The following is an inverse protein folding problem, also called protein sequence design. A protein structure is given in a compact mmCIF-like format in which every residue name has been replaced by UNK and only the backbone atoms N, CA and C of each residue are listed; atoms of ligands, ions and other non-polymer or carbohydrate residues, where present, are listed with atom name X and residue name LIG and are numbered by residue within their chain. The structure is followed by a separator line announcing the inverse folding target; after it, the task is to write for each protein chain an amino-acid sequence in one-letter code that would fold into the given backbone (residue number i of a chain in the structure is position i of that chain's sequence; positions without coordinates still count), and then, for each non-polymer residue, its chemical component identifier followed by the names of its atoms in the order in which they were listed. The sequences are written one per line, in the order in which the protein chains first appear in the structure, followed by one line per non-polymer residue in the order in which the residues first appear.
data_IF_862629175483
#
_entry.id   IF_862629175483
#
_cell.length_a   1.000
_cell.length_b   1.000
_cell.length_c   1.000
_cell.angle_alpha   90.00
_cell.angle_beta   90.00
_cell.angle_gamma   90.00
#
_symmetry.space_group_name_H-M   'P 1'
#
loop_
_entity.id
_entity.type
_entity.pdbx_description
1 polymer ?
#
# COMPACT_ATOMS: atom_id res chain seq x y z
N UNK A 1 -9.62 14.55 -2.80
CA UNK A 1 -10.31 13.41 -2.53
C UNK A 1 -10.37 13.44 -0.75
N UNK A 2 -11.77 12.87 -0.68
CA UNK A 2 -12.58 12.07 0.78
C UNK A 2 -11.74 11.23 1.29
N UNK A 3 -10.25 10.70 1.79
CA UNK A 3 -9.95 9.18 2.03
C UNK A 3 -10.69 8.57 3.19
N UNK A 4 -11.39 9.28 3.77
CA UNK A 4 -12.47 9.16 4.87
C UNK A 4 -12.93 8.49 4.74
N UNK A 5 -14.10 8.86 3.27
CA UNK A 5 -15.13 8.45 2.65
C UNK A 5 -14.98 7.45 1.65
N UNK A 6 -13.61 7.27 1.58
CA UNK A 6 -13.35 5.58 0.18
C UNK A 6 -12.97 4.68 0.96
N UNK A 7 -12.32 5.41 1.91
CA UNK A 7 -12.03 4.07 3.02
C UNK A 7 -13.38 3.61 3.52
N UNK A 8 -14.17 4.11 4.48
CA UNK A 8 -15.41 3.35 4.61
C UNK A 8 -16.04 3.00 3.65
N UNK A 9 -16.26 2.99 2.55
CA UNK A 9 -16.68 2.58 1.10
C UNK A 9 -15.74 0.99 0.61
N UNK A 10 -14.71 0.77 0.81
CA UNK A 10 -14.26 0.02 0.48
C UNK A 10 -13.58 -0.93 1.59
N UNK A 11 -13.84 -0.74 2.40
CA UNK A 11 -13.19 -1.26 4.22
C UNK A 11 -15.00 -2.24 4.88
N UNK A 12 -16.34 -1.65 4.47
CA UNK A 12 -17.16 -1.93 4.61
C UNK A 12 -17.84 -2.93 3.75
N UNK A 13 -17.32 -2.41 2.46
CA UNK A 13 -17.73 -3.57 1.51
C UNK A 13 -16.86 -5.23 1.61
N UNK A 14 -15.62 -4.88 2.03
CA UNK A 14 -14.54 -6.01 2.22
C UNK A 14 -14.47 -6.44 3.60
N UNK A 15 -15.41 -6.12 4.66
CA UNK A 15 -15.91 -6.27 5.83
C UNK A 15 -16.86 -7.07 6.02
N UNK A 16 -17.89 -7.47 4.78
CA UNK A 16 -19.26 -7.89 4.78
C UNK A 16 -19.10 -9.56 3.92
N UNK A 17 -17.54 -9.40 3.59
CA UNK A 17 -17.29 -10.92 2.98
C UNK A 17 -15.95 -11.50 3.59
N UNK A 18 -15.78 -10.64 4.95
CA UNK A 18 -14.65 -11.54 6.02
C UNK A 18 -13.35 -11.39 5.44
N UNK A 19 -12.92 -10.42 4.74
CA UNK A 19 -11.66 -10.07 3.89
C UNK A 19 -11.39 -9.12 4.32
N UNK A 20 -9.69 -8.62 4.50
CA UNK A 20 -9.04 -7.83 5.43
C UNK A 20 -8.59 -7.01 4.43
N UNK A 21 -8.25 -5.65 4.97
CA UNK A 21 -7.90 -4.48 4.07
C UNK A 21 -6.93 -3.66 5.00
N UNK A 22 -5.55 -3.19 4.05
CA UNK A 22 -5.09 -2.44 4.93
C UNK A 22 -4.61 -0.96 4.04
N UNK A 23 -4.15 0.07 4.59
CA UNK A 23 -3.51 1.29 4.19
C UNK A 23 -2.44 1.27 4.03
N UNK A 24 -1.59 2.01 2.59
CA UNK A 24 -0.44 1.37 2.32
C UNK A 24 0.24 2.73 1.54
N UNK A 25 0.96 2.86 0.57
CA UNK A 25 1.39 4.17 -0.34
C UNK A 25 1.85 5.48 0.74
N UNK A 26 1.53 6.06 0.09
CA UNK A 26 1.63 7.58 0.69
C UNK A 26 0.79 7.63 2.53
N UNK A 27 -0.98 7.39 2.39
CA UNK A 27 -1.32 7.36 3.77
C UNK A 27 -0.36 6.34 4.96
N UNK A 28 0.06 5.39 3.93
CA UNK A 28 0.74 4.19 4.97
C UNK A 28 2.26 4.92 5.60
N UNK A 29 2.56 4.95 4.51
CA UNK A 29 3.49 6.48 5.50
C UNK A 29 3.59 6.80 6.25
N UNK A 30 2.51 7.90 6.30
CA UNK A 30 1.93 8.99 6.89
C UNK A 30 2.21 8.27 8.14
N UNK A 31 1.33 7.38 8.65
CA UNK A 31 0.78 6.49 10.34
C UNK A 31 2.02 6.21 10.50
N UNK A 32 3.35 6.09 9.69
CA UNK A 32 4.66 6.08 10.56
C UNK A 32 5.07 6.69 10.85
N UNK A 33 4.81 8.35 10.72
CA UNK A 33 5.18 9.75 11.05
C UNK A 33 5.96 10.07 9.62
N UNK A 34 6.20 9.54 8.16
CA UNK A 34 7.41 10.04 7.66
C UNK A 34 6.12 11.20 6.48
N UNK A 35 6.15 12.01 6.47
CA UNK A 35 5.77 13.19 5.75
C UNK A 35 5.50 13.15 4.16
N UNK A 36 4.81 13.04 3.36
CA UNK A 36 4.44 12.43 2.15
C UNK A 36 3.13 13.39 1.71
N UNK A 37 3.22 13.63 0.87
CA UNK A 37 1.96 14.42 -0.25
C UNK A 37 1.55 13.10 -0.88
N UNK A 38 0.24 12.61 -0.90
CA UNK A 38 -0.37 11.84 -1.60
C UNK A 38 -1.67 12.31 -2.21
N UNK A 39 -2.36 11.79 -3.22
CA UNK A 39 -3.70 12.31 -4.01
C UNK A 39 -4.47 10.96 -3.58
N UNK A 40 -4.03 10.04 -3.88
CA UNK A 40 -4.70 8.47 -4.39
C UNK A 40 -4.49 7.73 -2.97
N UNK A 41 -5.59 6.83 -2.44
CA UNK A 41 -5.97 6.18 -1.51
C UNK A 41 -4.99 4.72 -2.47
N UNK A 42 -3.64 4.31 -1.38
CA UNK A 42 -3.26 3.27 -1.86
C UNK A 42 -3.80 1.59 -0.90
N UNK A 43 -4.45 0.95 -0.92
CA UNK A 43 -4.88 -0.32 -0.03
C UNK A 43 -4.49 -1.91 -0.49
N UNK A 44 -3.91 -2.29 0.24
CA UNK A 44 -3.76 -4.32 0.32
C UNK A 44 -5.01 -4.92 0.63
N UNK A 45 -5.27 -5.78 0.01
CA UNK A 45 -6.16 -7.19 0.03
C UNK A 45 -5.78 -8.43 -0.34
N UNK A 46 -6.83 -8.89 0.42
CA UNK A 46 -6.52 -10.93 -0.37
C UNK A 46 -6.83 -11.00 -1.73
N UNK A 47 -6.16 -11.32 -2.58
CA UNK A 47 -6.17 -11.54 -3.78
C UNK A 47 -7.64 -12.45 -4.03
N UNK A 48 -8.04 -12.96 -2.97
CA UNK A 48 -9.69 -13.86 -3.45
C UNK A 48 -11.05 -12.40 -3.42
N UNK A 49 -10.64 -11.53 -3.09
CA UNK A 49 -11.21 -10.22 -2.97
C UNK A 49 -11.33 -9.48 -4.37
N UNK A 50 -10.35 -9.74 -5.08
CA UNK A 50 -9.91 -8.82 -6.41
C UNK A 50 -11.69 -8.63 -7.08
N UNK A 51 -11.86 -9.73 -7.70
CA UNK A 51 -13.32 -10.08 -8.92
C UNK A 51 -14.63 -9.14 -8.02
N UNK A 52 -14.69 -9.85 -7.02
CA UNK A 52 -16.13 -9.21 -6.27
C UNK A 52 -15.58 -7.80 -5.73
N UNK A 53 -14.55 -7.00 -5.62
CA UNK A 53 -14.12 -5.64 -5.20
C UNK A 53 -14.30 -4.87 -6.36
N UNK A 54 -13.60 -5.18 -7.07
CA UNK A 54 -13.97 -4.48 -8.62
C UNK A 54 -14.77 -4.51 -9.51
N UNK A 55 -15.55 -5.82 -9.69
CA UNK A 55 -17.17 -5.59 -9.66
C UNK A 55 -17.57 -3.99 -8.58
N UNK A 56 -17.90 -4.74 -7.44
CA UNK A 56 -18.33 -3.38 -6.78
C UNK A 56 -18.07 -1.98 -6.52
N UNK A 57 -16.90 -1.45 -7.44
CA UNK A 57 -16.17 -0.25 -7.37
C UNK A 57 -16.89 0.16 -8.48
N UNK A 58 -17.23 -0.48 -10.01
CA UNK A 58 -17.68 -0.41 -10.78
C UNK A 58 -19.23 -0.13 -11.11
N UNK A 59 -19.89 -0.74 -9.33
CA UNK A 59 -21.11 -0.33 -9.40
C UNK A 59 -21.12 0.72 -8.88
N UNK A 60 -19.83 1.88 -8.50
CA UNK A 60 -20.16 2.56 -7.30
C UNK A 60 -19.80 3.88 -8.35
N UNK A 61 -19.60 3.46 -9.70
CA UNK A 61 -18.91 4.56 -10.44
C UNK A 61 -17.36 5.17 -10.63
N UNK A 62 -16.43 3.57 -10.44
CA UNK A 62 -15.14 3.66 -10.52
C UNK A 62 -15.42 3.59 -11.82
N UNK A 63 -14.41 4.00 -12.86
CA UNK A 63 -13.61 3.59 -14.12
C UNK A 63 -12.06 2.77 -13.69
N UNK A 64 -12.37 1.22 -14.12
CA UNK A 64 -10.93 0.19 -14.26
C UNK A 64 -10.05 0.89 -14.82
N UNK A 65 -9.11 1.68 -14.63
CA UNK A 65 -8.26 2.02 -15.61
C UNK A 65 -7.37 0.59 -16.22
N UNK A 66 -6.76 0.20 -15.11
CA UNK A 66 -5.74 -0.65 -15.04
C UNK A 66 -6.19 -2.07 -13.87
N UNK A 67 -5.81 -3.63 -14.82
CA UNK A 67 -6.29 -4.77 -13.94
C UNK A 67 -5.32 -6.04 -14.29
N UNK A 68 -4.51 -6.46 -12.98
CA UNK A 68 -3.61 -7.35 -13.52
C UNK A 68 -4.08 -8.33 -12.32
N UNK A 69 -3.15 -9.95 -12.11
CA UNK A 69 -3.36 -10.65 -11.06
C UNK A 69 -3.35 -9.74 -9.55
N UNK A 70 -1.96 -8.91 -8.88
CA UNK A 70 -1.84 -8.46 -7.99
C UNK A 70 -2.17 -7.37 -8.42
N UNK A 71 -2.70 -6.51 -9.08
CA UNK A 71 -3.05 -4.87 -9.15
C UNK A 71 -4.19 -4.40 -9.78
N UNK A 72 -5.07 -3.77 -9.33
CA UNK A 72 -6.10 -2.60 -9.58
C UNK A 72 -5.78 -1.15 -9.65
N UNK A 73 -6.15 -0.77 -10.66
CA UNK A 73 -6.22 1.14 -9.70
C UNK A 73 -7.65 1.74 -10.98
N UNK A 74 -8.29 2.73 -10.23
CA UNK A 74 -9.78 3.08 -10.40
C UNK A 74 -10.07 4.59 -10.17
N UNK A 75 -10.42 5.06 -11.33
CA UNK A 75 -10.74 6.53 -11.12
C UNK A 75 -12.17 6.80 -10.94
N UNK A 76 -12.72 8.04 -10.14
CA UNK A 76 -14.14 8.46 -10.29
C UNK A 76 -14.54 9.67 -10.74
N UNK A 77 -15.15 9.76 -11.63
CA UNK A 77 -15.25 11.56 -12.08
C UNK A 77 -15.54 12.40 -10.50
N UNK A 78 -16.32 11.77 -9.80
CA UNK A 78 -16.43 13.04 -8.65
C UNK A 78 -14.98 12.85 -8.09
N UNK A 79 -14.08 14.28 -7.84
CA UNK A 79 -12.76 14.11 -7.01
C UNK A 79 -12.77 14.01 -5.85
N UNK A 80 -13.72 13.76 -5.18
CA UNK A 80 -13.73 13.79 -3.52
C UNK A 80 -13.85 11.99 -3.43
N UNK A 81 -14.02 11.03 -4.57
CA UNK A 81 -14.13 9.74 -4.71
C UNK A 81 -12.68 9.50 -4.94
N UNK A 82 -11.86 10.11 -6.41
CA UNK A 82 -10.81 10.16 -6.45
C UNK A 82 -10.28 9.23 -7.46
N UNK A 83 -8.91 8.74 -7.10
CA UNK A 83 -8.02 7.61 -7.47
C UNK A 83 -7.42 7.00 -6.36
N UNK A 84 -8.05 5.15 -6.40
CA UNK A 84 -8.31 4.14 -5.49
C UNK A 84 -7.00 3.29 -6.80
N UNK A 85 -6.03 2.80 -5.66
CA UNK A 85 -5.15 1.75 -6.27
C UNK A 85 -4.91 0.65 -4.88
N UNK A 86 -5.26 -0.72 -5.72
CA UNK A 86 -5.48 -1.82 -4.90
C UNK A 86 -4.48 -2.91 -5.36
N UNK A 87 -3.77 -3.16 -4.24
CA UNK A 87 -3.06 -4.61 -3.99
C UNK A 87 -3.34 -5.96 -3.98
N UNK A 88 -3.03 -7.03 -4.01
CA UNK A 88 -3.56 -8.16 -4.11
C UNK A 88 -2.91 -9.12 -3.61
N UNK A 89 -2.84 -9.42 -2.68
CA UNK A 89 -1.65 -10.48 -2.05
C UNK A 89 -2.10 -11.81 -1.47
N UNK A 90 -1.03 -13.17 -2.02
CA UNK A 90 -1.77 -14.22 -1.55
C UNK A 90 -1.93 -14.66 -0.59
N UNK A 91 -2.39 -15.77 -0.31
CA UNK A 91 -2.93 -15.80 1.61
C UNK A 91 -2.00 -16.11 2.18
N UNK A 92 -0.83 -16.90 2.10
CA UNK A 92 0.70 -16.75 3.01
C UNK A 92 1.10 -14.93 3.38
N UNK A 93 1.04 -14.21 2.12
CA UNK A 93 1.42 -13.06 2.68
C UNK A 93 0.37 -11.95 2.94
N UNK A 94 -0.34 -12.56 2.83
CA UNK A 94 -1.75 -11.57 3.45
C UNK A 94 -1.56 -12.27 5.24
N UNK A 95 -1.50 -13.64 5.57
CA UNK A 95 -1.20 -13.77 6.65
C UNK A 95 0.05 -12.95 7.58
N UNK A 96 0.37 -12.69 6.62
CA UNK A 96 2.27 -12.37 7.63
C UNK A 96 1.58 -10.91 7.47
N UNK A 97 1.16 -9.95 6.42
CA UNK A 97 1.21 -8.70 6.14
C UNK A 97 0.44 -8.13 7.47
N UNK A 98 -0.67 -8.97 7.30
CA UNK A 98 -2.21 -8.73 8.58
C UNK A 98 -1.53 -8.43 10.07
N UNK A 99 -0.80 -9.92 10.57
CA UNK A 99 -0.52 -10.27 11.75
C UNK A 99 0.58 -9.16 11.94
N UNK A 100 1.56 -8.47 10.94
CA UNK A 100 2.66 -7.18 11.47
C UNK A 100 2.18 -6.01 11.24
N UNK A 101 0.28 -5.36 11.25
CA UNK A 101 -0.13 -4.50 11.04
C UNK A 101 0.06 -3.42 12.76
N UNK A 102 1.24 -2.49 12.85
CA UNK A 102 1.77 -1.92 14.36
C UNK A 102 1.07 -0.48 13.91
N UNK A 103 0.62 0.18 13.37
CA UNK A 103 -0.24 1.10 13.12
C UNK A 103 -1.28 0.96 13.04
N UNK A 104 -2.24 2.27 13.35
CA UNK A 104 -3.69 2.64 12.59
C UNK A 104 -3.72 3.77 12.48
N UNK A 105 -4.45 4.01 11.53
CA UNK A 105 -4.78 5.71 10.78
C UNK A 105 -6.10 5.58 11.22
N UNK A 106 -6.59 7.04 11.46
CA UNK A 106 -7.73 7.51 11.85
C UNK A 106 -8.21 8.12 10.23
N UNK A 107 -9.42 7.30 10.02
CA UNK A 107 -10.18 8.13 8.62
C UNK A 107 -11.35 8.25 9.16
N UNK A 108 -11.75 9.75 9.53
CA UNK A 108 -12.92 9.67 9.77
C UNK A 108 -13.30 9.16 11.21
N UNK A 109 -14.36 8.54 11.01
CA UNK A 109 -14.87 7.04 12.25
C UNK A 109 -14.04 5.79 12.16
N UNK A 110 -13.33 5.46 11.41
CA UNK A 110 -12.54 4.04 11.04
C UNK A 110 -11.00 4.31 11.42
N UNK A 111 -11.12 2.78 12.09
CA UNK A 111 -9.39 2.96 12.68
C UNK A 111 -8.73 1.53 11.58
N UNK A 112 -8.48 2.21 10.41
CA UNK A 112 -7.43 1.66 9.28
C UNK A 112 -6.06 0.68 9.37
N UNK A 113 -6.15 -0.14 9.55
CA UNK A 113 -4.79 -0.89 9.77
C UNK A 113 -4.09 -0.29 8.29
N UNK A 114 -2.36 -0.43 9.32
CA UNK A 114 -1.43 -0.10 8.47
C UNK A 114 -0.14 -1.06 9.01
N UNK A 115 -0.06 -2.17 7.90
CA UNK A 115 1.32 -2.59 8.03
C UNK A 115 2.63 -2.12 8.48
N UNK A 116 3.31 -2.97 9.18
CA UNK A 116 4.75 -2.84 9.78
C UNK A 116 5.66 -1.88 8.95
N UNK A 117 6.46 -0.94 9.35
CA UNK A 117 7.35 -0.20 7.70
C UNK A 117 8.16 -0.87 7.27
N UNK A 118 8.45 -2.61 7.72
CA UNK A 118 9.46 -3.01 6.55
C UNK A 118 8.45 -4.11 5.89
N UNK A 119 7.15 -4.33 5.60
CA UNK A 119 6.21 -4.39 4.62
C UNK A 119 5.80 -3.30 4.15
N UNK A 120 5.89 -1.95 3.72
CA UNK A 120 6.00 -0.73 3.28
C UNK A 120 6.91 -0.66 2.64
N UNK A 121 8.21 -0.92 3.13
CA UNK A 121 9.45 -0.74 2.32
C UNK A 121 9.37 -1.82 1.10
N UNK A 122 9.11 -3.25 1.77
CA UNK A 122 8.89 -4.77 0.84
C UNK A 122 8.16 -4.16 -0.35
N UNK A 123 6.80 -3.33 -0.35
CA UNK A 123 6.12 -2.79 -1.47
C UNK A 123 6.26 -2.04 -1.98
N UNK A 124 7.72 -0.90 -1.85
CA UNK A 124 8.03 -0.44 -2.70
C UNK A 124 9.58 -0.62 -3.21
N UNK A 125 9.96 -2.03 -2.89
CA UNK A 125 10.73 -2.65 -3.79
C UNK A 125 10.16 -3.07 -4.28
N UNK A 126 9.20 -4.43 -4.35
CA UNK A 126 8.55 -4.69 -5.59
C UNK A 126 7.73 -3.81 -6.43
N UNK A 127 7.73 -2.41 -6.27
CA UNK A 127 7.08 -1.38 -7.27
C UNK A 127 7.93 -1.20 -8.44
N UNK A 128 9.68 -0.81 -7.40
CA UNK A 128 10.81 -0.57 -8.34
C UNK A 128 10.88 -1.76 -8.84
N UNK A 129 10.49 -2.83 -8.82
CA UNK A 129 10.97 -3.91 -9.74
C UNK A 129 10.35 -4.13 -11.17
N UNK A 130 9.30 -3.55 -10.74
CA UNK A 130 8.25 -3.75 -11.69
C UNK A 130 7.84 -2.69 -12.57
N UNK A 131 7.90 -1.49 -11.99
CA UNK A 131 8.26 -0.25 -12.97
C UNK A 131 9.58 0.45 -12.33
N UNK A 132 10.69 0.75 -13.06
CA UNK A 132 11.26 1.35 -12.97
C UNK A 132 12.11 2.63 -12.80
N UNK A 133 10.47 3.22 -13.47
CA UNK A 133 10.46 4.70 -13.93
C UNK A 133 10.18 5.50 -12.41
N UNK A 134 9.63 4.95 -11.34
CA UNK A 134 9.14 5.10 -9.90
C UNK A 134 10.39 5.06 -8.68
N UNK A 135 11.40 4.29 -9.67
CA UNK A 135 12.53 4.18 -8.41
C UNK A 135 13.07 5.15 -7.38
N UNK A 136 13.39 6.50 -8.26
CA UNK A 136 13.77 7.43 -6.92
C UNK A 136 12.86 7.85 -6.73
N UNK A 137 11.68 8.15 -6.30
CA UNK A 137 10.49 8.44 -5.17
C UNK A 137 10.34 6.84 -4.65
N UNK A 138 9.81 5.84 -4.91
CA UNK A 138 9.87 4.25 -3.62
C UNK A 138 11.31 4.74 -3.08
N UNK A 139 13.06 4.98 -3.58
CA UNK A 139 14.20 4.70 -2.87
C UNK A 139 13.84 5.80 -1.79
N UNK A 140 13.48 7.08 -2.23
CA UNK A 140 13.45 8.17 -0.89
C UNK A 140 12.47 7.50 0.15
N UNK A 141 11.10 7.18 -0.56
CA UNK A 141 9.99 6.71 0.58
C UNK A 141 10.61 4.92 1.65
N UNK A 142 11.79 4.24 1.13
CA UNK A 142 12.15 3.51 1.83
C UNK A 142 13.57 3.89 2.35
N UNK A 143 14.32 4.98 2.21
CA UNK A 143 14.89 5.69 3.04
C UNK A 143 14.82 6.27 3.91
N UNK A 144 13.22 7.33 4.31
CA UNK A 144 12.56 7.56 4.95
C UNK A 144 12.09 6.70 6.37
N UNK A 145 11.93 5.44 5.78
CA UNK A 145 11.70 4.17 6.65
C UNK A 145 12.40 3.69 7.15
N UNK A 146 13.91 3.47 6.74
CA UNK A 146 15.11 3.11 7.58
C UNK A 146 15.53 3.71 8.43
N UNK A 147 15.14 5.53 8.68
CA UNK A 147 15.88 6.16 9.43
C UNK A 147 14.43 6.15 10.70
N UNK A 148 13.64 5.18 10.98
CA UNK A 148 12.81 5.37 11.54
C UNK A 148 13.32 4.36 12.87
N UNK A 149 13.08 5.18 14.05
CA UNK A 149 13.77 3.69 15.69
C UNK A 149 12.73 2.19 15.59
N UNK A 150 13.60 1.43 15.07
CA UNK A 150 13.27 0.14 15.67
C UNK A 150 12.66 -0.70 14.56
N UNK A 151 13.00 0.04 13.53
CA UNK A 151 13.04 -0.70 11.73
C UNK A 151 14.32 -1.63 11.61
N UNK A 152 13.48 -3.16 11.51
CA UNK A 152 14.44 -3.75 10.87
C UNK A 152 15.40 -3.87 9.24
N UNK A 153 16.05 -2.75 9.52
CA UNK A 153 17.06 -2.42 8.32
C UNK A 153 17.57 -4.00 7.77
N UNK A 154 17.92 -5.19 8.32
CA UNK A 154 18.73 -6.38 7.63
C UNK A 154 17.05 -6.91 6.88
N UNK A 155 16.15 -6.95 7.10
CA UNK A 155 15.32 -7.28 6.93
C UNK A 155 14.70 -6.85 5.38
N UNK A 156 14.48 -5.35 5.96
CA UNK A 156 14.36 -4.46 4.50
C UNK A 156 15.69 -4.61 3.39
N UNK A 157 17.00 -4.90 3.56
CA UNK A 157 17.82 -5.34 2.70
C UNK A 157 17.61 -6.86 2.35
N UNK A 158 16.81 -7.86 3.24
CA UNK A 158 16.38 -8.98 2.56
C UNK A 158 15.47 -9.13 1.36
N UNK A 159 14.69 -7.76 1.21
CA UNK A 159 14.01 -7.70 0.09
C UNK A 159 14.62 -6.98 -1.20
N UNK A 160 15.35 -6.07 -1.16
CA UNK A 160 16.02 -5.48 -2.29
C UNK A 160 17.04 -6.59 -2.32
N UNK A 161 17.62 -7.98 -1.57
CA UNK A 161 18.41 -9.12 -2.24
C UNK A 161 17.47 -9.77 -3.06
N UNK A 162 16.21 -10.33 -2.43
CA UNK A 162 15.09 -11.17 -3.60
C UNK A 162 14.52 -10.11 -4.64
N UNK A 163 14.80 -8.97 -4.73
CA UNK A 163 14.10 -8.45 -5.75
C UNK A 163 15.72 -7.78 -7.05
N UNK A 164 16.68 -8.18 -6.96
CA UNK A 164 17.92 -8.38 -7.28
C UNK A 164 18.30 -6.41 -7.31
N UNK A 165 18.01 -6.07 -6.41
CA UNK A 165 17.92 -4.14 -6.49
C UNK A 165 19.17 -4.05 -4.86
N UNK A 166 20.26 -5.14 -4.76
CA UNK A 166 20.97 -4.58 -3.77
C UNK A 166 22.31 -3.25 -4.02
N UNK A 167 22.26 -2.85 -5.19
CA UNK A 167 23.07 -1.71 -5.54
C UNK A 167 21.97 -1.01 -5.25
N UNK A 168 21.12 -0.92 -5.11
CA UNK A 168 19.97 0.53 -4.65
C UNK A 168 19.82 0.63 -3.63
N UNK A 169 19.74 -0.61 -2.57
CA UNK A 169 19.94 -0.48 -0.76
C UNK A 169 21.43 0.13 -0.65
N UNK A 170 22.19 -0.19 -1.18
CA UNK A 170 23.31 -0.19 -0.75
C UNK A 170 23.93 1.52 -1.40
N UNK A 171 22.67 2.61 -2.00
CA UNK A 171 22.92 3.86 -2.65
C UNK A 171 22.60 4.65 -1.16
N UNK A 172 21.02 4.05 -0.73
CA UNK A 172 20.42 4.97 -0.12
C UNK A 172 21.20 4.55 1.77
N UNK A 173 21.66 3.42 1.47
CA UNK A 173 22.59 3.32 2.68
C UNK A 173 23.76 4.20 3.53
N UNK A 174 24.44 5.00 2.40
CA UNK A 174 25.23 5.81 2.20
C UNK A 174 25.21 6.88 2.63
N UNK A 175 23.48 7.34 2.54
CA UNK A 175 22.86 8.89 2.67
C UNK A 175 22.20 8.82 3.89
N UNK A 176 21.81 7.37 4.62
CA UNK A 176 21.70 7.68 6.06
C UNK A 176 22.66 8.02 7.29
#
# INVERSE_FOLDING_TARGET
MDFARVYALVAGFLESREARVAVVGGLGLHAHGVTRATLDLDLVSEANSQGPLVAFLESQGYETLHRSAGYSNHLHADPDLGRLDLVYVDADTARLLFAGCTARLELGSHRALVPRAEHLAAMKVQAMKNDPSRGLQDLADVQALLRLPGVDAAEVRGYFERAHLLDRYDAIRRSL
#
